data_IF_259122696367
#
_entry.id   IF_259122696367
#
_cell.length_a   1.000
_cell.length_b   1.000
_cell.length_c   1.000
_cell.angle_alpha   90.00
_cell.angle_beta   90.00
_cell.angle_gamma   90.00
#
_symmetry.space_group_name_H-M   'P 1'
#
loop_
_entity.id
_entity.type
_entity.pdbx_description
1 polymer ?
#
# COMPACT_ATOMS: atom_id res chain seq x y z
N UNK A 1 10.69 -9.38 23.24
CA UNK A 1 9.90 -8.38 22.57
C UNK A 1 8.57 -8.38 22.61
N UNK A 2 7.19 -7.55 22.32
CA UNK A 2 6.02 -8.12 22.57
C UNK A 2 5.94 -9.36 20.95
N UNK A 3 5.37 -10.39 21.71
CA UNK A 3 4.93 -10.86 20.03
C UNK A 3 5.87 -11.91 19.55
N UNK A 4 6.88 -11.80 19.59
CA UNK A 4 7.84 -12.33 18.64
C UNK A 4 7.43 -13.99 18.71
N UNK A 5 7.33 -14.25 19.75
CA UNK A 5 6.63 -16.04 19.81
C UNK A 5 4.96 -16.24 18.94
N UNK A 6 4.89 -15.28 18.47
CA UNK A 6 3.45 -15.46 18.09
C UNK A 6 3.30 -15.69 16.29
N UNK A 7 2.32 -15.56 15.78
CA UNK A 7 1.80 -16.04 14.40
C UNK A 7 0.33 -15.01 14.65
N UNK A 8 0.26 -14.10 13.83
CA UNK A 8 -1.06 -13.59 13.53
C UNK A 8 -1.35 -14.02 12.23
N UNK A 9 -2.41 -14.37 12.23
CA UNK A 9 -3.55 -15.01 10.92
C UNK A 9 -4.89 -14.02 11.08
N UNK A 10 -5.58 -13.46 9.97
CA UNK A 10 -6.34 -12.62 9.25
C UNK A 10 -7.09 -13.15 8.14
N UNK A 11 -8.44 -12.86 8.28
CA UNK A 11 -9.18 -13.28 6.95
C UNK A 11 -10.20 -12.28 7.02
N UNK A 12 -10.53 -11.61 6.16
CA UNK A 12 -11.84 -10.82 5.78
C UNK A 12 -12.81 -11.89 4.64
N UNK A 13 -14.32 -12.19 5.38
CA UNK A 13 -14.94 -12.79 4.62
C UNK A 13 -16.50 -11.32 4.32
N UNK A 14 -16.55 -11.69 2.98
CA UNK A 14 -18.22 -10.87 2.65
C UNK A 14 -19.35 -11.64 2.23
N UNK A 15 -20.11 -10.32 2.27
CA UNK A 15 -21.66 -11.00 1.17
C UNK A 15 -22.30 -12.31 1.79
N UNK A 16 -21.85 -12.47 2.86
CA UNK A 16 -22.45 -13.60 3.72
C UNK A 16 -24.26 -13.90 4.15
N UNK A 17 -24.88 -14.29 3.83
CA UNK A 17 -26.18 -14.54 4.12
C UNK A 17 -26.25 -14.97 5.60
N UNK A 18 -27.57 -15.13 6.03
CA UNK A 18 -27.68 -15.51 7.54
C UNK A 18 -27.53 -16.98 7.64
N UNK A 19 -27.61 -17.55 6.70
CA UNK A 19 -26.89 -19.29 7.16
C UNK A 19 -26.01 -19.28 6.79
N UNK A 20 -25.00 -18.55 5.81
CA UNK A 20 -23.27 -18.58 5.84
C UNK A 20 -22.98 -18.32 7.21
N UNK A 21 -23.44 -17.13 7.63
CA UNK A 21 -22.89 -16.28 9.07
C UNK A 21 -22.75 -17.44 9.93
N UNK A 22 -23.83 -17.97 10.44
CA UNK A 22 -23.58 -18.99 10.95
C UNK A 22 -22.82 -19.86 10.80
N UNK A 23 -23.05 -20.40 9.76
CA UNK A 23 -21.33 -21.69 9.36
C UNK A 23 -20.39 -21.09 9.70
N UNK A 24 -19.89 -20.12 9.29
CA UNK A 24 -18.87 -19.40 9.70
C UNK A 24 -18.50 -18.93 10.54
N UNK A 25 -19.25 -18.80 11.56
CA UNK A 25 -19.04 -18.62 13.03
C UNK A 25 -19.17 -19.57 13.99
N UNK A 26 -19.75 -21.07 13.49
CA UNK A 26 -19.24 -22.06 14.04
C UNK A 26 -17.99 -22.61 13.00
N UNK A 27 -17.62 -22.62 12.47
CA UNK A 27 -16.49 -23.20 12.11
C UNK A 27 -15.41 -22.32 12.63
N UNK A 28 -15.19 -21.06 12.48
CA UNK A 28 -14.30 -20.55 13.33
C UNK A 28 -13.99 -21.22 14.97
N UNK A 29 -15.28 -21.24 15.72
CA UNK A 29 -15.23 -21.89 16.51
C UNK A 29 -14.67 -23.55 16.88
N UNK A 30 -14.95 -23.93 15.83
CA UNK A 30 -14.56 -25.70 15.82
C UNK A 30 -12.88 -25.69 15.64
N UNK A 31 -12.09 -24.58 14.15
CA UNK A 31 -11.08 -24.25 14.61
C UNK A 31 -10.14 -24.04 15.91
N UNK A 32 -10.59 -22.96 16.51
CA UNK A 32 -10.42 -22.61 17.60
C UNK A 32 -9.98 -23.36 18.70
N UNK A 33 -10.57 -24.59 19.39
CA UNK A 33 -10.86 -25.52 20.12
C UNK A 33 -10.46 -26.57 19.22
N UNK A 34 -9.54 -26.73 17.92
CA UNK A 34 -8.63 -27.64 17.50
C UNK A 34 -7.29 -27.17 17.35
N UNK A 35 -6.90 -25.44 17.68
CA UNK A 35 -5.47 -25.14 17.83
C UNK A 35 -5.21 -24.81 18.85
N UNK A 36 -6.31 -24.73 19.97
CA UNK A 36 -6.24 -24.56 21.72
C UNK A 36 -6.87 -25.52 22.44
N UNK A 37 -7.04 -25.09 23.64
CA UNK A 37 -7.41 -25.32 24.90
C UNK A 37 -7.69 -24.24 25.71
N UNK A 38 -8.76 -23.24 25.36
CA UNK A 38 -9.48 -22.48 26.01
C UNK A 38 -9.11 -22.20 27.56
N UNK A 39 -9.16 -21.30 27.80
CA UNK A 39 -9.21 -21.28 29.44
C UNK A 39 -9.89 -19.63 29.90
N UNK A 40 -11.06 -19.10 28.63
CA UNK A 40 -11.31 -17.67 28.70
C UNK A 40 -11.89 -17.35 27.23
N UNK A 41 -13.23 -16.67 27.45
CA UNK A 41 -14.11 -16.14 26.41
C UNK A 41 -14.67 -14.88 26.64
N UNK A 42 -14.56 -14.06 25.95
CA UNK A 42 -14.97 -12.55 26.06
C UNK A 42 -15.33 -11.54 25.26
N UNK A 43 -16.19 -10.84 25.30
CA UNK A 43 -16.80 -9.50 24.68
C UNK A 43 -16.03 -8.47 24.87
N UNK A 44 -16.45 -7.40 24.26
CA UNK A 44 -15.61 -6.12 23.64
C UNK A 44 -15.35 -5.54 25.39
N UNK A 45 -16.54 -5.57 26.05
CA UNK A 45 -17.44 -4.70 26.86
C UNK A 45 -17.32 -5.24 28.25
N UNK A 46 -17.11 -6.74 28.39
CA UNK A 46 -17.37 -8.00 29.44
C UNK A 46 -15.69 -8.02 29.68
N UNK A 47 -15.50 -8.40 31.21
CA UNK A 47 -14.42 -9.00 31.78
C UNK A 47 -14.63 -10.86 31.11
N UNK A 48 -13.32 -10.96 31.16
CA UNK A 48 -13.16 -12.08 30.83
C UNK A 48 -14.26 -13.65 31.14
N UNK A 49 -14.80 -14.53 31.22
CA UNK A 49 -15.28 -15.37 31.56
C UNK A 49 -14.91 -16.64 31.35
N UNK A 50 -14.94 -17.41 32.40
CA UNK A 50 -13.80 -18.73 32.16
C UNK A 50 -14.61 -19.59 31.15
N UNK A 51 -13.83 -19.87 30.26
CA UNK A 51 -14.18 -20.92 29.56
C UNK A 51 -15.08 -21.91 29.50
N UNK A 52 -16.22 -21.95 29.09
CA UNK A 52 -17.54 -22.74 29.14
C UNK A 52 -17.91 -23.45 27.82
N UNK A 53 -18.09 -24.24 27.42
CA UNK A 53 -18.86 -24.84 25.63
C UNK A 53 -20.54 -24.40 25.88
N UNK A 54 -20.95 -24.87 26.96
CA UNK A 54 -21.98 -24.05 26.74
C UNK A 54 -22.72 -22.73 26.46
N UNK A 55 -21.75 -21.67 27.07
CA UNK A 55 -21.73 -20.12 27.29
C UNK A 55 -21.33 -19.65 25.60
N UNK A 56 -20.27 -20.75 25.24
CA UNK A 56 -19.78 -20.39 24.09
C UNK A 56 -21.11 -20.39 22.92
N UNK A 57 -21.18 -21.56 22.87
CA UNK A 57 -22.29 -21.84 22.13
C UNK A 57 -23.85 -21.25 22.09
N UNK A 58 -24.13 -20.20 23.52
CA UNK A 58 -25.15 -19.39 23.62
C UNK A 58 -24.40 -18.02 22.64
N UNK A 59 -23.02 -17.62 23.29
CA UNK A 59 -22.82 -16.25 23.09
C UNK A 59 -22.23 -16.55 20.90
N UNK A 60 -22.06 -17.53 20.36
CA UNK A 60 -22.10 -18.04 18.89
C UNK A 60 -23.72 -17.44 18.39
N UNK A 61 -24.72 -18.58 19.12
CA UNK A 61 -26.01 -18.47 18.27
C UNK A 61 -26.62 -16.75 18.70
N UNK A 62 -25.84 -16.13 19.64
CA UNK A 62 -26.68 -14.65 19.47
C UNK A 62 -25.26 -13.69 19.03
N UNK A 63 -24.50 -14.07 18.58
CA UNK A 63 -23.32 -13.81 17.46
C UNK A 63 -24.60 -13.45 15.74
N UNK A 64 -24.57 -14.44 15.81
CA UNK A 64 -25.08 -15.14 14.45
C UNK A 64 -26.47 -14.22 13.99
N UNK A 65 -27.25 -13.44 14.78
CA UNK A 65 -28.20 -12.63 14.23
C UNK A 65 -28.49 -11.44 14.84
N UNK A 66 -27.06 -11.03 15.44
CA UNK A 66 -26.98 -9.20 15.01
C UNK A 66 -26.04 -8.80 14.34
N UNK A 67 -26.09 -7.74 13.81
CA UNK A 67 -26.06 -7.00 12.81
C UNK A 67 -24.58 -6.62 12.96
N UNK A 68 -23.96 -6.25 14.77
CA UNK A 68 -23.06 -6.17 14.74
C UNK A 68 -22.32 -7.34 15.99
N UNK A 69 -21.46 -8.00 16.13
CA UNK A 69 -21.01 -9.12 16.99
C UNK A 69 -19.51 -9.09 17.05
N UNK A 70 -18.88 -9.34 18.19
CA UNK A 70 -17.49 -9.96 18.32
C UNK A 70 -17.61 -10.73 19.66
N UNK A 71 -16.46 -11.89 19.55
CA UNK A 71 -16.21 -12.97 20.39
C UNK A 71 -14.65 -12.56 20.40
N UNK A 72 -14.28 -12.86 21.26
CA UNK A 72 -12.80 -13.44 21.75
C UNK A 72 -12.83 -14.70 22.38
N UNK A 73 -12.06 -15.88 21.82
CA UNK A 73 -11.75 -17.44 23.11
C UNK A 73 -10.65 -17.12 22.62
N UNK A 74 -9.79 -17.74 24.15
CA UNK A 74 -8.41 -17.57 24.38
C UNK A 74 -7.61 -18.77 25.61
N UNK A 75 -6.21 -18.28 25.66
CA UNK A 75 -5.65 -19.05 26.43
C UNK A 75 -4.49 -17.90 27.28
N UNK A 76 -3.75 -18.36 27.97
CA UNK A 76 -2.70 -17.43 28.54
C UNK A 76 -1.38 -17.05 27.24
N UNK A 77 -1.46 -18.15 26.32
CA UNK A 77 -0.47 -17.66 25.12
C UNK A 77 -1.22 -17.38 23.84
N UNK A 78 -2.63 -17.40 23.54
CA UNK A 78 -3.15 -17.60 21.98
C UNK A 78 -4.62 -16.80 22.29
N UNK A 79 -4.37 -16.10 21.05
CA UNK A 79 -6.59 -15.16 21.40
C UNK A 79 -6.97 -15.71 20.06
N UNK A 80 -7.88 -16.26 19.61
CA UNK A 80 -8.78 -16.22 18.41
C UNK A 80 -9.90 -15.27 18.51
N UNK A 81 -10.54 -15.09 17.75
CA UNK A 81 -11.29 -13.78 17.27
C UNK A 81 -11.90 -13.82 16.25
N UNK A 82 -13.08 -13.35 16.43
CA UNK A 82 -13.78 -12.99 15.33
C UNK A 82 -14.41 -11.00 15.47
N UNK A 83 -14.57 -10.30 14.29
CA UNK A 83 -15.90 -9.48 14.07
C UNK A 83 -16.76 -9.58 13.35
N UNK A 84 -17.92 -9.57 13.27
CA UNK A 84 -18.77 -9.28 12.28
C UNK A 84 -19.54 -7.98 12.45
N UNK A 85 -19.73 -7.24 11.14
CA UNK A 85 -20.28 -6.44 11.00
C UNK A 85 -21.18 -6.50 9.94
N UNK A 86 -22.91 -6.27 9.47
CA UNK A 86 -23.60 -6.44 8.80
C UNK A 86 -23.12 -8.06 7.97
N UNK A 87 -22.93 -8.27 7.14
CA UNK A 87 -22.44 -9.18 5.84
C UNK A 87 -20.93 -9.47 5.96
N UNK A 88 -19.88 -8.78 7.04
CA UNK A 88 -18.64 -8.76 6.72
C UNK A 88 -18.10 -9.45 8.03
N UNK A 89 -17.37 -10.37 7.65
CA UNK A 89 -16.78 -11.03 9.40
C UNK A 89 -15.21 -11.45 8.93
N UNK A 90 -15.06 -10.70 10.18
CA UNK A 90 -12.89 -10.73 10.01
C UNK A 90 -12.72 -11.15 11.08
N UNK A 91 -11.93 -12.22 10.93
CA UNK A 91 -11.03 -13.49 11.67
C UNK A 91 -9.64 -13.12 11.85
N UNK A 92 -9.71 -13.00 13.18
CA UNK A 92 -8.09 -12.62 13.57
C UNK A 92 -7.63 -13.67 14.89
N UNK A 93 -6.80 -14.30 14.68
CA UNK A 93 -5.86 -15.33 15.06
C UNK A 93 -4.18 -14.85 15.89
N UNK A 94 -3.89 -15.01 17.02
CA UNK A 94 -2.58 -14.53 17.45
C UNK A 94 -2.45 -16.13 18.09
N UNK A 95 -1.31 -16.67 17.36
CA UNK A 95 -1.46 -18.45 17.89
C UNK A 95 0.49 -18.16 18.43
N UNK A 96 0.57 -18.45 19.76
CA UNK A 96 1.83 -19.24 19.33
C UNK A 96 2.82 -19.99 18.45
N UNK A 97 4.10 -20.14 18.25
CA UNK A 97 4.62 -20.47 17.28
C UNK A 97 4.68 -22.13 17.25
N UNK A 98 4.69 -22.78 18.28
CA UNK A 98 4.31 -24.16 18.81
C UNK A 98 2.83 -24.86 17.95
N UNK A 99 2.03 -24.33 18.51
CA UNK A 99 0.57 -24.16 17.97
C UNK A 99 0.54 -24.13 16.37
N UNK A 100 1.31 -22.89 15.79
CA UNK A 100 1.53 -22.80 14.56
C UNK A 100 2.06 -23.97 13.99
N UNK A 101 3.31 -24.15 14.21
CA UNK A 101 3.89 -25.43 13.80
C UNK A 101 3.39 -26.81 13.43
N UNK A 102 2.73 -26.92 14.70
CA UNK A 102 1.79 -28.25 14.77
C UNK A 102 0.50 -28.14 14.03
N UNK A 103 -0.10 -27.17 13.89
CA UNK A 103 -1.50 -27.60 13.08
C UNK A 103 -1.51 -26.65 11.80
N UNK A 104 0.13 -26.43 11.29
CA UNK A 104 0.06 -25.18 10.07
C UNK A 104 -0.39 -26.05 8.49
N UNK A 105 -0.66 -27.12 8.67
CA UNK A 105 -1.74 -27.63 7.44
C UNK A 105 -3.13 -27.17 7.68
N UNK A 106 -3.35 -27.56 9.17
CA UNK A 106 -5.01 -27.54 9.26
C UNK A 106 -5.05 -25.64 9.05
N UNK A 107 -4.48 -24.93 9.49
CA UNK A 107 -4.28 -23.52 9.76
C UNK A 107 -4.59 -23.19 7.91
N UNK A 108 -3.87 -23.62 7.16
CA UNK A 108 -3.84 -23.29 5.30
C UNK A 108 -4.76 -24.00 4.98
N UNK A 109 -5.47 -24.86 5.70
CA UNK A 109 -6.73 -25.02 4.75
C UNK A 109 -7.74 -24.59 4.91
N UNK A 110 -7.93 -24.29 6.50
CA UNK A 110 -9.21 -23.30 6.82
C UNK A 110 -8.95 -21.84 6.31
N UNK A 111 -7.80 -21.33 5.68
CA UNK A 111 -7.96 -19.95 5.21
C UNK A 111 -7.88 -20.54 3.79
N UNK A 112 -7.41 -21.53 2.96
CA UNK A 112 -7.79 -21.55 1.36
C UNK A 112 -9.04 -21.61 1.47
N UNK A 113 -9.99 -22.77 2.22
CA UNK A 113 -11.71 -22.92 1.95
C UNK A 113 -12.18 -21.79 2.48
N UNK A 114 -12.14 -20.86 3.28
CA UNK A 114 -12.44 -19.71 3.41
C UNK A 114 -12.31 -18.46 2.33
N UNK A 115 -11.19 -18.79 2.17
CA UNK A 115 -10.91 -17.61 0.78
C UNK A 115 -11.59 -17.65 -0.39
N UNK A 116 -11.97 -18.95 -0.50
CA UNK A 116 -12.71 -19.71 -2.39
C UNK A 116 -14.05 -19.67 -2.04
N UNK A 117 -14.52 -19.44 -0.75
CA UNK A 117 -16.11 -19.43 -0.62
C UNK A 117 -15.96 -17.96 -0.61
N UNK A 118 -16.08 -16.94 0.06
CA UNK A 118 -16.16 -16.03 0.70
C UNK A 118 -15.25 -15.02 0.95
N UNK A 119 -14.23 -15.42 0.84
CA UNK A 119 -12.75 -14.46 1.11
C UNK A 119 -12.80 -13.34 0.53
N UNK A 120 -12.57 -12.13 1.02
CA UNK A 120 -11.87 -10.94 0.33
C UNK A 120 -10.32 -10.71 0.38
N UNK A 121 -9.61 -10.97 1.45
CA UNK A 121 -8.37 -10.94 1.67
C UNK A 121 -7.83 -11.96 2.94
N UNK A 122 -6.87 -12.73 2.68
CA UNK A 122 -6.33 -13.37 3.95
C UNK A 122 -4.39 -13.33 3.80
N UNK A 123 -4.30 -13.10 5.17
CA UNK A 123 -3.07 -13.32 5.50
C UNK A 123 -2.48 -13.63 6.67
N UNK A 124 -0.84 -14.25 6.49
CA UNK A 124 -0.42 -14.70 7.80
C UNK A 124 0.76 -14.04 7.71
N UNK A 125 1.67 -14.01 9.25
CA UNK A 125 2.56 -12.84 9.34
C UNK A 125 3.15 -13.55 10.95
N UNK A 126 4.45 -12.90 11.34
CA UNK A 126 4.93 -12.63 12.39
C UNK A 126 4.19 -11.66 13.08
N UNK A 127 3.71 -12.08 14.33
CA UNK A 127 3.13 -11.01 15.35
C UNK A 127 3.91 -9.82 15.54
N UNK A 128 5.13 -9.91 15.88
CA UNK A 128 6.09 -9.03 16.15
C UNK A 128 6.18 -8.07 15.02
N UNK A 129 6.18 -8.91 13.28
CA UNK A 129 6.50 -7.99 12.48
C UNK A 129 4.98 -6.92 12.37
N UNK A 130 3.97 -8.16 12.10
CA UNK A 130 2.77 -6.67 12.05
C UNK A 130 2.80 -5.79 13.09
N UNK A 131 3.10 -6.21 14.32
CA UNK A 131 3.36 -5.08 15.57
C UNK A 131 4.32 -3.76 14.93
N UNK A 132 5.07 -4.04 14.65
CA UNK A 132 6.43 -3.31 14.37
C UNK A 132 6.39 -2.67 13.02
N UNK A 133 5.83 -2.94 12.03
CA UNK A 133 5.26 -2.51 10.99
C UNK A 133 4.03 -1.59 11.18
N UNK A 134 2.99 -1.85 11.90
CA UNK A 134 1.60 -1.39 12.08
C UNK A 134 1.37 -0.04 13.28
N UNK A 135 2.25 -0.11 14.38
CA UNK A 135 2.27 1.18 15.11
C UNK A 135 2.58 1.92 14.44
N UNK A 136 1.82 3.08 14.89
CA UNK A 136 2.30 4.96 14.40
C UNK A 136 2.68 5.38 15.58
N UNK A 137 1.83 5.26 16.78
CA UNK A 137 1.86 5.97 18.19
C UNK A 137 3.06 6.14 18.71
N UNK A 138 3.41 7.21 18.95
CA UNK A 138 5.18 6.91 19.71
C UNK A 138 4.79 6.13 21.26
N UNK A 139 4.10 6.43 21.77
CA UNK A 139 3.77 6.06 22.94
C UNK A 139 3.09 4.68 23.05
N UNK A 140 3.13 3.47 21.66
CA UNK A 140 2.53 2.24 22.20
C UNK A 140 4.19 2.01 21.49
N UNK A 141 4.48 2.39 20.74
CA UNK A 141 6.10 1.96 20.31
C UNK A 141 6.89 1.91 21.29
N UNK A 142 6.76 2.62 22.51
CA UNK A 142 7.97 2.54 23.73
C UNK A 142 7.22 1.00 24.52
N UNK A 143 6.39 0.87 24.56
CA UNK A 143 5.84 -1.03 24.44
C UNK A 143 6.84 -1.99 24.22
N UNK A 144 7.34 -1.93 23.23
CA UNK A 144 8.28 -2.85 22.55
C UNK A 144 9.60 -2.38 22.12
N UNK A 145 9.95 -1.22 21.77
CA UNK A 145 11.08 -0.40 21.32
C UNK A 145 11.73 0.60 22.48
N UNK A 146 13.00 0.92 22.59
CA UNK A 146 13.57 1.68 23.04
C UNK A 146 13.37 3.05 22.36
N UNK A 147 13.36 4.21 23.21
CA UNK A 147 13.36 5.28 22.76
C UNK A 147 14.30 6.01 21.65
N UNK A 148 15.68 5.70 21.42
CA UNK A 148 16.51 5.96 20.87
C UNK A 148 16.54 4.89 19.61
N UNK A 149 15.84 3.63 19.18
CA UNK A 149 15.82 3.44 17.73
C UNK A 149 14.31 3.97 17.46
N UNK A 150 13.67 4.35 18.32
CA UNK A 150 11.95 5.29 17.91
C UNK A 150 12.70 6.47 16.95
N UNK A 151 13.38 7.25 18.13
CA UNK A 151 14.12 8.47 17.38
C UNK A 151 14.94 8.59 15.82
N UNK A 152 15.44 7.36 15.06
CA UNK A 152 15.68 6.99 14.02
C UNK A 152 14.82 6.86 12.78
N UNK A 153 13.41 6.51 13.20
CA UNK A 153 12.36 6.11 12.77
C UNK A 153 11.91 6.98 11.88
N UNK A 154 10.85 7.25 10.65
CA UNK A 154 10.77 8.04 9.78
C UNK A 154 10.02 8.40 10.73
N UNK A 155 9.14 9.60 10.14
CA UNK A 155 8.20 10.28 11.15
C UNK A 155 7.12 11.18 10.24
N UNK A 156 6.35 11.50 10.20
CA UNK A 156 5.22 12.45 9.74
C UNK A 156 4.16 12.98 10.76
N UNK A 157 3.42 14.04 10.82
CA UNK A 157 2.45 14.85 11.09
C UNK A 157 1.36 14.03 10.52
N UNK A 158 -0.22 13.57 11.60
CA UNK A 158 -1.42 13.42 11.18
C UNK A 158 -1.96 14.54 11.10
N UNK A 159 -3.56 14.92 10.69
CA UNK A 159 -4.28 15.86 10.27
C UNK A 159 -4.37 16.47 11.96
N UNK A 160 -4.33 16.29 12.99
CA UNK A 160 -4.41 16.70 14.58
C UNK A 160 -2.91 17.72 15.30
N UNK A 161 -1.62 17.76 13.80
CA UNK A 161 -0.88 17.92 14.32
C UNK A 161 0.35 16.97 15.02
N UNK A 162 -0.31 15.81 15.07
CA UNK A 162 0.51 14.46 15.93
C UNK A 162 1.69 14.17 15.35
N UNK A 163 3.00 14.38 15.80
CA UNK A 163 4.14 13.65 15.32
C UNK A 163 4.02 11.85 15.79
N UNK A 164 3.61 11.31 14.49
CA UNK A 164 3.83 9.92 14.72
C UNK A 164 4.94 9.39 13.73
N UNK A 165 5.07 7.91 13.90
CA UNK A 165 6.15 6.92 13.14
C UNK A 165 4.94 7.34 11.65
N UNK A 166 5.71 7.30 10.61
CA UNK A 166 5.63 6.81 9.22
C UNK A 166 5.82 5.63 9.25
N UNK A 167 5.06 4.46 9.22
CA UNK A 167 4.73 3.62 8.99
C UNK A 167 5.08 2.82 7.21
N UNK A 168 4.22 3.77 6.58
CA UNK A 168 4.55 3.76 5.02
C UNK A 168 5.30 3.00 4.48
N UNK A 169 6.68 3.61 4.84
CA UNK A 169 7.87 3.55 4.95
C UNK A 169 8.64 1.91 5.31
N UNK A 170 7.90 1.15 5.97
CA UNK A 170 7.91 -0.21 6.18
C UNK A 170 7.48 -1.23 5.49
N UNK A 171 8.27 -1.84 4.86
CA UNK A 171 8.08 -2.90 3.94
C UNK A 171 6.31 -3.92 4.23
N UNK A 172 5.96 -3.71 5.28
CA UNK A 172 5.02 -4.89 5.65
C UNK A 172 3.60 -4.17 6.23
N UNK A 173 3.80 -2.64 6.19
CA UNK A 173 2.92 -2.21 6.68
C UNK A 173 1.37 -2.57 5.57
N UNK A 174 0.30 -2.57 6.73
CA UNK A 174 -1.00 -2.98 6.12
C UNK A 174 -1.80 -1.30 5.78
N UNK A 175 -1.74 -1.21 4.28
CA UNK A 175 -2.33 -0.05 3.65
C UNK A 175 -3.41 -0.49 3.36
N UNK A 176 -4.88 0.68 4.04
CA UNK A 176 -6.21 0.03 3.53
C UNK A 176 -7.01 0.94 2.59
N UNK A 177 -7.38 0.43 1.30
CA UNK A 177 -8.02 1.41 -0.15
C UNK A 177 -9.12 0.83 -0.29
N UNK A 178 -10.19 1.20 -0.50
CA UNK A 178 -11.85 0.97 -0.83
C UNK A 178 -11.77 -0.34 -0.15
N UNK A 179 -11.63 -0.54 1.04
CA UNK A 179 -11.78 -1.71 1.86
C UNK A 179 -11.13 -3.32 1.36
N UNK A 180 -10.35 -2.87 0.61
CA UNK A 180 -8.94 -4.13 0.60
C UNK A 180 -7.63 -3.67 1.66
N UNK A 181 -6.86 -4.87 1.98
CA UNK A 181 -5.68 -4.31 2.57
C UNK A 181 -4.88 -5.06 1.65
N UNK A 182 -4.13 -3.59 1.56
CA UNK A 182 -2.57 -4.01 0.24
C UNK A 182 -0.98 -4.24 1.73
N UNK A 183 -1.07 -5.05 2.18
CA UNK A 183 -0.31 -5.80 2.96
C UNK A 183 1.00 -6.41 2.09
N UNK A 184 2.34 -6.84 2.52
CA UNK A 184 3.48 -7.57 2.33
C UNK A 184 3.85 -8.40 3.21
N UNK A 185 3.14 -9.47 3.33
CA UNK A 185 3.95 -10.06 4.59
C UNK A 185 4.42 -11.81 4.66
N UNK A 186 4.81 -12.77 5.15
CA UNK A 186 4.71 -14.02 4.72
C UNK A 186 3.95 -14.47 3.86
N UNK A 187 2.71 -14.93 3.84
CA UNK A 187 1.75 -15.27 3.05
C UNK A 187 0.03 -14.88 3.06
N UNK A 188 -0.36 -14.29 1.63
CA UNK A 188 -1.07 -13.74 1.76
C UNK A 188 -1.72 -14.18 0.66
N UNK A 189 -3.00 -13.90 0.96
CA UNK A 189 -4.51 -14.38 0.00
C UNK A 189 -5.21 -13.44 -0.66
N UNK A 190 -5.02 -13.10 -2.00
CA UNK A 190 -6.27 -12.55 -2.68
C UNK A 190 -7.38 -12.79 -3.49
N UNK A 191 -8.03 -12.60 -3.46
CA UNK A 191 -9.57 -12.73 -4.49
C UNK A 191 -9.88 -11.92 -5.36
N UNK A 192 -10.80 -11.88 -6.22
CA UNK A 192 -10.82 -11.52 -7.41
C UNK A 192 -11.63 -10.14 -6.97
N UNK A 193 -12.01 -9.92 -5.88
CA UNK A 193 -11.80 -8.07 -5.45
C UNK A 193 -11.03 -7.29 -5.68
N UNK A 194 -9.65 -7.77 -5.23
CA UNK A 194 -7.99 -7.35 -6.05
C UNK A 194 -8.19 -7.01 -7.67
N UNK A 195 -9.18 -7.77 -8.22
CA UNK A 195 -8.80 -7.60 -9.87
C UNK A 195 -9.42 -6.48 -10.18
N UNK A 196 -10.48 -5.55 -9.65
CA UNK A 196 -10.97 -4.40 -10.08
C UNK A 196 -9.73 -3.50 -9.57
N UNK A 197 -8.86 -3.66 -9.09
CA UNK A 197 -7.73 -2.27 -8.61
C UNK A 197 -6.65 -2.70 -9.49
N UNK A 198 -5.93 -4.03 -9.61
CA UNK A 198 -4.66 -4.56 -9.80
C UNK A 198 -4.97 -5.92 -11.13
N UNK A 199 -5.31 -6.07 -11.83
CA UNK A 199 -5.61 -6.78 -13.14
C UNK A 199 -4.52 -8.51 -12.52
N UNK A 200 -5.30 -9.22 -12.52
CA UNK A 200 -5.18 -10.50 -11.84
C UNK A 200 -3.59 -11.35 -12.40
N UNK A 201 -3.45 -10.64 -14.23
CA UNK A 201 -1.95 -11.19 -14.38
C UNK A 201 -0.43 -10.86 -13.77
N UNK A 202 -0.97 -9.25 -12.95
CA UNK A 202 0.04 -8.99 -12.50
C UNK A 202 0.71 -9.60 -11.17
N UNK A 203 -0.36 -10.09 -10.97
CA UNK A 203 -0.45 -10.80 -9.60
C UNK A 203 0.45 -12.59 -9.54
N UNK A 204 -0.34 -12.86 -10.89
CA UNK A 204 0.13 -14.00 -11.63
C UNK A 204 2.44 -13.58 -12.21
N UNK A 205 2.31 -12.86 -12.50
CA UNK A 205 3.83 -12.13 -13.24
C UNK A 205 5.12 -12.12 -11.86
N UNK A 206 4.19 -11.82 -10.57
CA UNK A 206 5.42 -11.48 -9.63
C UNK A 206 6.99 -12.69 -9.60
N UNK A 207 7.82 -11.82 -9.26
CA UNK A 207 8.68 -12.54 -9.00
C UNK A 207 9.42 -12.49 -8.22
N UNK A 208 10.41 -12.65 -7.90
CA UNK A 208 11.52 -12.88 -6.55
C UNK A 208 10.50 -12.89 -5.53
N UNK A 209 9.68 -14.45 -5.61
CA UNK A 209 9.23 -14.45 -4.14
C UNK A 209 9.09 -16.23 -4.29
N UNK A 210 8.93 -16.87 -2.70
CA UNK A 210 8.96 -18.36 -2.57
C UNK A 210 8.20 -18.70 -3.77
N UNK A 211 6.62 -18.34 -3.57
CA UNK A 211 5.16 -18.91 -4.08
C UNK A 211 4.29 -18.41 -4.80
N UNK A 212 3.96 -18.16 -5.66
CA UNK A 212 2.58 -18.13 -6.26
C UNK A 212 2.04 -19.17 -6.77
N UNK A 213 0.50 -19.14 -6.50
CA UNK A 213 -0.51 -20.37 -6.67
C UNK A 213 -2.26 -19.60 -6.76
N UNK A 214 -2.54 -19.65 -8.11
CA UNK A 214 -3.96 -19.96 -8.38
C UNK A 214 -4.66 -20.64 -7.86
N UNK A 215 -5.18 -20.36 -6.75
CA UNK A 215 -6.45 -21.26 -6.11
C UNK A 215 -8.14 -21.18 -7.11
N UNK A 216 -8.90 -22.13 -6.73
CA UNK A 216 -10.63 -22.32 -7.41
C UNK A 216 -11.20 -20.89 -6.66
N UNK A 217 -12.04 -20.37 -7.44
CA UNK A 217 -12.79 -18.97 -7.66
C UNK A 217 -11.09 -17.58 -7.58
N UNK A 218 -10.73 -17.80 -8.47
CA UNK A 218 -9.47 -16.84 -8.57
C UNK A 218 -8.47 -16.31 -7.92
N UNK A 219 -8.49 -17.03 -6.60
CA UNK A 219 -7.93 -16.73 -5.27
C UNK A 219 -6.41 -17.21 -5.86
N UNK A 220 -5.38 -16.18 -5.18
CA UNK A 220 -4.14 -16.13 -5.83
C UNK A 220 -3.30 -15.71 -4.15
N UNK A 221 -2.68 -17.07 -4.05
CA UNK A 221 -2.21 -17.36 -2.70
C UNK A 221 -0.52 -17.19 -3.04
N UNK A 222 0.34 -16.08 -2.16
CA UNK A 222 1.58 -15.45 -2.82
C UNK A 222 2.32 -15.62 -1.48
N UNK A 223 3.20 -16.45 -1.17
CA UNK A 223 4.38 -16.73 -0.36
C UNK A 223 5.74 -16.12 -0.49
N UNK A 224 6.13 -14.91 -0.02
CA UNK A 224 7.41 -14.18 0.17
C UNK A 224 8.84 -14.56 0.19
N UNK A 225 8.50 -15.35 1.32
CA UNK A 225 9.98 -16.11 2.27
C UNK A 225 9.67 -17.40 2.93
N UNK A 226 10.41 -18.18 2.94
CA UNK A 226 10.28 -19.99 3.99
C UNK A 226 9.77 -19.84 4.97
N UNK A 227 10.31 -18.85 6.05
CA UNK A 227 9.49 -19.04 7.24
C UNK A 227 9.15 -17.49 8.12
N UNK A 228 7.85 -17.26 8.28
CA UNK A 228 7.42 -15.67 8.90
C UNK A 228 8.41 -15.22 9.99
N UNK A 229 9.20 -16.34 10.66
CA UNK A 229 9.92 -16.05 11.87
C UNK A 229 10.69 -14.92 11.59
N UNK A 230 11.09 -15.22 10.27
CA UNK A 230 12.51 -14.24 10.01
C UNK A 230 12.44 -13.13 9.63
N UNK A 231 11.44 -12.63 9.03
CA UNK A 231 10.83 -11.36 9.21
C UNK A 231 12.04 -10.07 9.14
N UNK A 232 12.90 -10.26 9.50
CA UNK A 232 13.98 -9.48 10.10
C UNK A 232 15.47 -9.60 9.49
N UNK A 233 15.01 -10.61 8.55
CA UNK A 233 16.36 -10.48 7.57
C UNK A 233 16.43 -9.80 6.77
N UNK A 234 18.04 -9.17 6.22
CA UNK A 234 17.68 -7.88 4.82
C UNK A 234 16.89 -8.49 3.92
N UNK A 235 17.02 -9.65 3.44
CA UNK A 235 16.75 -10.13 2.13
C UNK A 235 15.13 -10.57 1.96
N UNK A 236 14.08 -10.51 3.35
CA UNK A 236 13.46 -10.88 3.43
C UNK A 236 12.60 -9.24 3.53
N UNK A 237 12.71 -8.55 4.20
CA UNK A 237 12.00 -7.43 4.46
C UNK A 237 12.43 -6.40 2.63
N UNK A 238 13.60 -6.87 1.85
CA UNK A 238 13.74 -6.56 0.58
C UNK A 238 12.83 -7.66 -0.71
N UNK A 239 12.28 -8.48 -0.18
CA UNK A 239 11.28 -9.25 -0.76
C UNK A 239 10.19 -8.41 -0.73
N UNK A 240 9.82 -8.96 0.62
CA UNK A 240 8.59 -7.22 1.12
C UNK A 240 8.14 -6.36 0.01
N UNK A 241 9.59 -5.38 0.52
CA UNK A 241 9.21 -4.03 -0.41
C UNK A 241 9.11 -4.28 -1.93
N UNK A 242 10.15 -5.20 -2.37
CA UNK A 242 10.18 -5.77 -3.95
C UNK A 242 8.36 -6.29 -4.45
N UNK A 243 7.84 -6.73 -3.63
CA UNK A 243 6.53 -7.30 -3.40
C UNK A 243 5.69 -5.81 -3.98
N UNK A 244 5.56 -5.25 -2.47
CA UNK A 244 4.59 -3.94 -2.93
C UNK A 244 5.11 -2.83 -4.34
N UNK A 245 6.15 -2.99 -4.50
CA UNK A 245 6.88 -2.31 -5.94
C UNK A 245 6.49 -2.74 -7.46
N UNK A 246 6.25 -3.95 -7.00
CA UNK A 246 5.73 -4.67 -8.73
C UNK A 246 4.19 -4.78 -8.40
N UNK A 247 3.41 -4.49 -7.32
CA UNK A 247 2.19 -4.10 -7.45
C UNK A 247 1.26 -2.59 -7.37
N UNK A 248 2.27 -1.97 -6.88
CA UNK A 248 2.00 -0.21 -6.94
C UNK A 248 1.71 0.09 -5.51
N UNK A 249 1.26 -0.84 -5.08
CA UNK A 249 0.56 -0.69 -3.65
C UNK A 249 1.29 0.94 -2.96
N UNK A 250 1.89 1.46 -2.87
CA UNK A 250 1.98 2.83 -2.40
C UNK A 250 1.47 3.77 -3.50
N UNK A 251 1.30 3.26 -4.95
CA UNK A 251 1.28 4.26 -5.35
C UNK A 251 -0.48 4.39 -5.77
N UNK A 252 -1.38 3.50 -4.86
CA UNK A 252 -2.41 3.36 -5.27
C UNK A 252 -3.19 3.88 -4.36
N UNK A 253 -2.87 4.42 -3.04
CA UNK A 253 -3.46 4.49 -2.08
C UNK A 253 -2.56 6.10 -1.64
N UNK A 254 -1.44 6.66 -1.67
CA UNK A 254 -1.12 7.73 -1.69
C UNK A 254 -1.39 8.71 -2.29
N UNK A 255 -2.25 9.83 -2.49
CA UNK A 255 -2.10 10.95 -3.66
C UNK A 255 -1.67 11.86 -2.97
N UNK A 256 -1.22 12.35 -1.72
CA UNK A 256 -0.71 13.59 -0.93
C UNK A 256 0.28 14.11 -1.54
N UNK A 257 1.49 13.09 -2.59
CA UNK A 257 3.11 13.86 -2.96
C UNK A 257 3.75 13.63 -2.05
N UNK A 258 3.50 13.17 -0.44
CA UNK A 258 5.32 13.54 0.37
C UNK A 258 5.58 11.91 0.42
N UNK A 259 4.63 10.93 0.12
CA UNK A 259 5.26 9.41 0.38
C UNK A 259 6.86 8.83 0.11
N UNK A 260 6.81 7.91 -0.52
CA UNK A 260 8.06 6.81 -0.63
C UNK A 260 8.70 7.47 -1.05
N UNK A 261 8.77 8.70 -1.91
CA UNK A 261 9.43 9.32 -2.94
C UNK A 261 10.29 8.65 -3.72
N UNK A 262 9.93 7.36 -4.25
CA UNK A 262 10.13 5.81 -4.77
C UNK A 262 9.63 6.18 -6.48
N UNK A 263 10.71 5.80 -7.65
CA UNK A 263 10.17 5.65 -9.03
C UNK A 263 9.20 4.32 -9.43
N UNK A 264 7.83 4.18 -9.39
CA UNK A 264 7.17 3.47 -9.75
C UNK A 264 7.74 2.36 -10.59
N UNK A 265 7.33 0.72 -10.16
CA UNK A 265 7.45 -0.27 -11.06
C UNK A 265 6.46 -0.31 -12.07
N UNK A 266 5.24 -0.13 -11.29
CA UNK A 266 3.95 -0.05 -12.06
C UNK A 266 2.98 0.76 -11.78
N UNK A 267 2.63 1.82 -13.05
CA UNK A 267 1.57 2.70 -13.14
C UNK A 267 0.05 1.89 -13.17
N UNK A 268 -0.83 2.65 -12.91
CA UNK A 268 -2.37 2.26 -13.31
C UNK A 268 -2.99 3.60 -13.69
N UNK A 269 -3.55 3.22 -14.70
CA UNK A 269 -4.49 4.15 -15.39
C UNK A 269 -6.56 3.77 -15.62
N UNK A 270 -6.95 3.81 -14.76
CA UNK A 270 -8.60 3.56 -14.54
C UNK A 270 -9.33 4.42 -15.29
N UNK A 271 -10.63 4.09 -15.76
CA UNK A 271 -11.40 4.26 -16.71
C UNK A 271 -12.52 3.35 -15.91
N UNK A 272 -13.75 3.88 -16.43
CA UNK A 272 -15.26 3.71 -15.94
C UNK A 272 -14.93 1.74 -15.99
N UNK A 273 -14.52 1.49 -16.99
CA UNK A 273 -15.12 -0.32 -17.56
C UNK A 273 -13.15 -1.24 -17.79
N UNK A 274 -11.90 -0.17 -17.58
CA UNK A 274 -10.54 -0.53 -18.45
C UNK A 274 -9.81 -0.50 -17.47
N UNK A 275 -8.85 -1.37 -16.94
CA UNK A 275 -7.59 -0.77 -16.05
C UNK A 275 -6.60 -0.89 -17.40
N UNK A 276 -5.52 0.00 -17.40
CA UNK A 276 -4.45 0.16 -17.98
C UNK A 276 -4.04 0.23 -16.96
N UNK A 277 -1.97 -0.30 -17.36
CA UNK A 277 -0.90 -0.38 -16.48
C UNK A 277 -0.09 -0.76 -17.82
N UNK A 278 1.32 0.15 -17.09
CA UNK A 278 2.98 0.27 -17.54
C UNK A 278 3.81 -0.36 -16.60
N UNK A 279 3.71 -1.60 -16.50
CA UNK A 279 4.35 -2.28 -15.68
C UNK A 279 6.59 -1.91 -16.18
N UNK A 280 7.56 -1.42 -15.47
CA UNK A 280 9.02 -1.06 -15.87
C UNK A 280 9.86 -2.72 -15.83
N UNK A 281 10.57 -2.73 -16.68
CA UNK A 281 11.48 -4.66 -16.40
C UNK A 281 13.06 -3.81 -16.95
N UNK A 282 13.74 -4.52 -16.80
CA UNK A 282 15.15 -4.02 -16.97
C UNK A 282 15.73 -5.46 -18.47
N UNK A 283 16.59 -5.29 -18.61
CA UNK A 283 16.99 -6.41 -20.09
C UNK A 283 16.80 -7.83 -19.77
N UNK A 284 16.83 -8.26 -18.39
CA UNK A 284 16.50 -9.58 -18.02
C UNK A 284 14.96 -9.43 -17.68
N UNK A 285 13.53 -8.88 -18.37
CA UNK A 285 13.15 -8.79 -17.66
C UNK A 285 12.47 -8.81 -16.35
N UNK A 286 13.17 -8.24 -15.34
CA UNK A 286 12.60 -8.08 -13.88
C UNK A 286 12.28 -6.51 -13.75
N UNK A 287 11.22 -6.72 -13.11
CA UNK A 287 10.46 -5.56 -12.34
C UNK A 287 11.82 -4.65 -11.94
N UNK A 288 12.15 -3.20 -12.46
CA UNK A 288 12.94 -2.26 -11.95
C UNK A 288 11.93 -0.96 -12.16
N UNK A 289 12.57 0.15 -10.79
CA UNK A 289 12.12 1.32 -11.51
C UNK A 289 12.19 2.41 -12.69
N UNK A 290 11.24 2.63 -12.99
CA UNK A 290 10.88 3.51 -14.60
C UNK A 290 12.18 3.87 -14.83
N UNK A 291 13.20 4.59 -14.31
CA UNK A 291 14.25 5.26 -14.92
C UNK A 291 15.37 4.14 -15.16
N UNK A 292 15.27 2.87 -14.55
CA UNK A 292 16.03 1.45 -15.03
C UNK A 292 15.60 0.44 -15.94
N UNK A 293 14.12 1.30 -16.46
CA UNK A 293 13.68 0.38 -17.48
C UNK A 293 14.27 0.63 -19.15
N UNK A 294 13.66 -0.99 -19.47
CA UNK A 294 14.59 -1.34 -20.74
C UNK A 294 13.44 -1.67 -21.60
N UNK A 295 12.29 -2.10 -20.84
CA UNK A 295 11.27 -2.53 -21.62
C UNK A 295 10.16 -2.43 -20.60
N UNK A 296 8.87 -1.90 -21.85
CA UNK A 296 7.64 -1.58 -21.39
C UNK A 296 6.77 -2.32 -21.27
N UNK A 297 5.78 -3.12 -20.14
CA UNK A 297 4.74 -4.19 -20.66
C UNK A 297 3.33 -3.03 -20.12
N UNK A 298 2.54 -2.65 -21.36
CA UNK A 298 1.58 -2.64 -21.46
C UNK A 298 0.36 -3.55 -21.27
N UNK A 299 -0.27 -3.32 -19.81
CA UNK A 299 -1.60 -4.12 -19.80
C UNK A 299 -3.10 -3.70 -19.88
N UNK A 300 -4.24 -3.92 -20.87
CA UNK A 300 -5.52 -3.06 -20.33
C UNK A 300 -6.29 -4.54 -19.98
N UNK A 301 -6.93 -4.23 -19.43
CA UNK A 301 -7.82 -5.18 -19.05
C UNK A 301 -9.09 -4.16 -18.60
N UNK A 302 -10.17 -5.43 -19.01
CA UNK A 302 -11.66 -5.15 -19.33
C UNK A 302 -12.06 -5.50 -18.18
N UNK A 303 -12.85 -5.06 -17.32
CA UNK A 303 -13.23 -5.19 -16.18
C UNK A 303 -14.86 -6.27 -15.83
N UNK A 304 -15.57 -5.72 -17.34
CA UNK A 304 -17.01 -6.09 -17.45
C UNK A 304 -16.67 -7.70 -18.36
N UNK A 305 -15.67 -7.27 -19.57
CA UNK A 305 -15.40 -8.38 -20.24
C UNK A 305 -14.96 -9.46 -19.75
N UNK A 306 -13.92 -9.00 -19.22
CA UNK A 306 -12.43 -9.99 -18.96
C UNK A 306 -11.53 -9.94 -19.50
N UNK A 307 -11.60 -9.48 -21.06
CA UNK A 307 -10.87 -9.19 -21.87
C UNK A 307 -9.66 -8.58 -21.33
N UNK A 308 -8.30 -9.11 -21.79
CA UNK A 308 -7.06 -9.23 -21.30
C UNK A 308 -5.92 -8.62 -22.98
N UNK A 309 -5.35 -7.97 -23.02
CA UNK A 309 -4.37 -7.37 -24.01
C UNK A 309 -3.28 -6.75 -23.16
N UNK A 310 -2.19 -7.75 -23.48
CA UNK A 310 -0.23 -7.57 -23.32
C UNK A 310 0.15 -7.20 -24.51
N UNK A 311 0.75 -5.56 -24.21
CA UNK A 311 2.01 -5.60 -25.23
C UNK A 311 3.26 -5.29 -24.77
N UNK A 312 4.59 -5.53 -25.23
CA UNK A 312 5.29 -5.58 -24.01
C UNK A 312 6.34 -4.65 -25.50
N UNK A 313 7.03 -3.77 -25.51
CA UNK A 313 8.29 -3.07 -25.80
C UNK A 313 9.02 -2.50 -25.25
N UNK A 314 10.58 -3.26 -26.00
CA UNK A 314 11.72 -2.67 -25.94
C UNK A 314 12.12 -1.45 -26.34
N UNK A 315 12.44 -0.17 -25.39
CA UNK A 315 12.97 0.82 -25.62
C UNK A 315 13.37 2.05 -24.24
N UNK A 316 13.98 2.66 -24.43
CA UNK A 316 13.86 3.89 -23.70
C UNK A 316 12.72 4.77 -23.30
N UNK A 317 12.63 5.13 -21.99
CA UNK A 317 11.50 5.94 -21.86
C UNK A 317 11.22 7.37 -22.64
N UNK A 318 10.36 7.65 -23.25
CA UNK A 318 9.89 9.02 -23.95
C UNK A 318 9.95 10.01 -23.21
N UNK A 319 10.15 11.09 -23.67
CA UNK A 319 9.88 12.44 -22.72
C UNK A 319 8.66 12.58 -22.38
N UNK A 320 7.78 12.17 -23.28
CA UNK A 320 5.79 12.26 -22.66
C UNK A 320 5.49 11.11 -21.82
N UNK A 321 6.57 9.98 -21.32
CA UNK A 321 5.77 9.09 -20.23
C UNK A 321 6.01 9.69 -19.18
N UNK A 322 7.19 10.93 -18.86
CA UNK A 322 7.44 11.95 -17.73
C UNK A 322 6.46 13.14 -17.58
N UNK A 323 6.38 13.40 -19.27
CA UNK A 323 5.50 14.53 -19.47
C UNK A 323 4.48 14.01 -20.14
N UNK A 324 3.11 13.85 -20.05
CA UNK A 324 2.37 13.43 -20.51
C UNK A 324 1.22 14.42 -21.37
N UNK A 325 1.53 15.99 -20.80
CA UNK A 325 0.46 17.07 -21.61
C UNK A 325 1.33 18.00 -22.51
N UNK A 326 1.52 17.39 -23.91
CA UNK A 326 2.03 18.59 -24.99
C UNK A 326 1.14 19.64 -25.44
N UNK A 327 1.85 21.05 -25.46
CA UNK A 327 1.47 22.00 -25.94
C UNK A 327 2.24 22.29 -27.25
N UNK A 328 1.86 21.61 -28.47
CA UNK A 328 2.89 21.83 -29.20
C UNK A 328 2.48 23.50 -30.19
N UNK A 329 1.71 24.22 -29.25
CA UNK A 329 1.85 25.88 -29.94
C UNK A 329 3.00 26.93 -29.43
N UNK A 330 3.34 25.87 -28.22
CA UNK A 330 4.21 26.82 -27.06
C UNK A 330 5.47 26.17 -26.95
N UNK A 331 5.22 24.44 -27.73
CA UNK A 331 6.75 23.80 -27.66
C UNK A 331 7.21 23.24 -26.02
N UNK A 332 6.01 22.76 -25.59
CA UNK A 332 5.97 23.02 -24.45
C UNK A 332 5.69 21.38 -23.57
N UNK A 333 6.11 21.24 -22.98
CA UNK A 333 5.82 19.65 -22.19
C UNK A 333 5.56 19.80 -20.42
N UNK A 334 4.38 18.93 -19.78
CA UNK A 334 4.16 19.16 -18.66
C UNK A 334 4.08 18.09 -17.83
N UNK A 335 4.32 17.85 -16.65
CA UNK A 335 3.40 17.19 -15.62
C UNK A 335 3.38 18.21 -14.81
N UNK A 336 2.22 17.14 -13.40
CA UNK A 336 1.79 17.94 -12.47
C UNK A 336 2.17 16.73 -11.35
N UNK A 337 2.20 17.56 -10.09
CA UNK A 337 2.47 16.61 -8.74
C UNK A 337 1.76 17.55 -7.66
N UNK A 338 0.67 16.90 -7.13
CA UNK A 338 -0.29 17.34 -5.64
C UNK A 338 0.63 17.05 -4.42
N UNK A 339 0.73 18.28 -3.92
CA UNK A 339 2.31 17.46 -3.08
C UNK A 339 1.07 18.59 -1.47
N UNK A 340 0.76 17.73 -0.68
CA UNK A 340 0.30 18.23 0.83
C UNK A 340 1.59 18.28 1.43
N UNK A 341 2.78 19.07 2.23
CA UNK A 341 3.41 19.65 2.84
C UNK A 341 2.85 19.53 4.61
N UNK A 342 1.85 19.31 5.02
CA UNK A 342 1.22 19.75 6.09
C UNK A 342 1.52 18.69 7.12
N UNK A 343 1.58 17.30 6.34
CA UNK A 343 1.44 15.83 6.78
C UNK A 343 3.49 16.12 6.81
N UNK A 344 4.47 16.31 6.40
CA UNK A 344 5.74 16.09 6.48
C UNK A 344 6.06 17.67 7.93
N UNK A 345 7.39 16.96 8.38
CA UNK A 345 7.77 17.29 9.30
C UNK A 345 9.10 18.45 8.57
N UNK A 346 9.66 18.51 7.75
CA UNK A 346 10.11 19.43 6.74
C UNK A 346 9.44 20.18 6.36
N UNK A 347 8.08 20.32 6.25
CA UNK A 347 7.03 21.28 5.18
C UNK A 347 7.58 20.85 3.62
N UNK A 348 7.80 19.46 3.62
CA UNK A 348 7.63 19.17 1.87
C UNK A 348 8.87 19.42 1.27
N UNK A 349 10.12 19.94 1.77
CA UNK A 349 11.20 20.46 1.16
C UNK A 349 11.61 18.46 0.36
N UNK A 350 11.53 16.92 1.39
CA UNK A 350 12.36 16.46 0.57
C UNK A 350 11.28 15.85 -0.53
N UNK A 351 9.77 15.89 -0.84
CA UNK A 351 9.06 15.84 -1.92
C UNK A 351 9.41 16.68 -2.55
N UNK A 352 9.50 18.06 -2.28
CA UNK A 352 9.83 18.83 -3.35
C UNK A 352 11.79 18.56 -4.11
N UNK A 353 12.04 18.48 -3.62
CA UNK A 353 13.57 18.12 -3.83
C UNK A 353 13.60 16.86 -4.85
N UNK A 354 12.78 15.86 -4.32
CA UNK A 354 12.74 14.57 -5.24
C UNK A 354 11.81 15.05 -6.13
N UNK A 355 10.80 15.37 -6.87
CA UNK A 355 10.22 16.12 -7.44
C UNK A 355 10.73 16.35 -8.77
N UNK A 356 11.53 18.04 -8.37
CA UNK A 356 12.33 18.92 -8.93
C UNK A 356 13.77 17.57 -9.54
N UNK A 357 14.37 17.31 -8.70
CA UNK A 357 15.16 15.87 -9.77
C UNK A 357 14.95 14.97 -10.02
N UNK A 358 13.86 14.47 -9.97
CA UNK A 358 13.37 13.52 -11.04
C UNK A 358 12.61 13.66 -12.10
N UNK A 359 12.13 15.02 -12.43
CA UNK A 359 12.21 15.36 -13.56
C UNK A 359 13.27 16.30 -14.26
N UNK A 360 14.24 16.89 -13.40
CA UNK A 360 14.95 17.63 -13.81
C UNK A 360 16.33 16.78 -14.63
N UNK A 361 16.34 15.57 -14.34
CA UNK A 361 17.03 14.34 -14.50
C UNK A 361 16.70 13.45 -15.86
N UNK A 362 15.52 13.57 -16.46
CA UNK A 362 15.21 12.89 -17.72
C UNK A 362 15.78 13.79 -19.07
N UNK A 363 16.07 12.15 -19.57
CA UNK A 363 16.92 13.05 -20.65
C UNK A 363 15.55 12.46 -21.82
N UNK A 364 16.30 13.63 -22.65
CA UNK A 364 15.22 13.69 -23.78
C UNK A 364 15.37 13.12 -25.21
N UNK A 365 15.14 11.62 -25.06
CA UNK A 365 16.06 11.35 -27.02
C UNK A 365 15.12 11.26 -28.12
N UNK A 366 13.92 11.80 -27.80
CA UNK A 366 12.73 11.86 -28.96
C UNK A 366 13.19 13.06 -29.23
N UNK A 367 13.60 13.07 -30.86
CA UNK A 367 14.03 14.50 -31.30
C UNK A 367 13.06 15.51 -31.67
N UNK A 368 11.83 15.36 -31.64
CA UNK A 368 10.69 15.94 -31.90
C UNK A 368 10.52 16.61 -30.88
N UNK A 369 10.92 16.19 -29.33
CA UNK A 369 11.01 17.13 -28.48
C UNK A 369 12.08 17.50 -27.87
N UNK A 370 13.26 17.90 -28.30
CA UNK A 370 14.69 18.22 -28.35
C UNK A 370 14.44 19.40 -27.84
N UNK A 371 13.77 20.52 -28.42
CA UNK A 371 13.72 21.73 -28.19
C UNK A 371 12.33 22.40 -27.34
N UNK A 372 11.72 21.39 -26.56
CA UNK A 372 10.64 21.57 -25.80
C UNK A 372 10.94 21.97 -24.85
N UNK A 373 10.26 22.81 -24.10
CA UNK A 373 10.69 23.51 -22.90
C UNK A 373 9.28 22.66 -22.30
N UNK A 374 10.46 21.66 -21.00
CA UNK A 374 9.93 21.20 -19.60
C UNK A 374 9.34 21.77 -18.84
N UNK A 375 8.33 21.52 -18.35
CA UNK A 375 7.81 21.76 -16.65
C UNK A 375 7.20 21.02 -16.30
N UNK A 376 7.17 20.88 -15.00
CA UNK A 376 6.71 20.84 -13.89
C UNK A 376 6.13 21.51 -12.91
N UNK A 377 4.51 21.15 -12.75
CA UNK A 377 3.42 21.99 -12.39
C UNK A 377 3.73 21.33 -10.63
N UNK A 378 3.86 22.06 -9.56
CA UNK A 378 3.73 21.31 -8.21
C UNK A 378 2.41 22.13 -7.53
N UNK A 379 0.90 21.81 -7.12
CA UNK A 379 0.08 22.21 -6.93
C UNK A 379 0.17 21.75 -5.22
N UNK A 380 -0.09 23.04 -3.93
CA UNK A 380 0.54 23.05 -2.99
C UNK A 380 -0.88 23.83 -2.59
N UNK A 381 -1.33 23.32 -1.24
CA UNK A 381 -1.89 23.98 0.26
C UNK A 381 -1.56 25.63 -0.09
N UNK A 382 -2.84 26.58 -0.30
CA UNK A 382 -2.79 28.03 -0.51
C UNK A 382 -1.47 28.38 0.72
N UNK A 383 -1.94 27.89 1.83
CA UNK A 383 -0.72 28.65 2.82
C UNK A 383 0.86 27.96 3.07
N UNK A 384 0.92 26.95 2.26
CA UNK A 384 1.98 26.27 1.93
C UNK A 384 2.69 26.93 1.06
N UNK A 385 1.52 27.44 -0.12
CA UNK A 385 2.53 28.25 -1.14
C UNK A 385 3.04 30.22 -0.76
N UNK A 386 2.33 30.68 0.77
CA UNK A 386 2.93 31.68 0.86
C UNK A 386 4.53 31.24 1.83
N UNK A 387 4.78 30.22 2.33
CA UNK A 387 5.77 30.20 3.16
C UNK A 387 6.68 28.97 2.12
N UNK A 388 6.56 28.69 1.08
CA UNK A 388 7.05 27.83 0.69
C UNK A 388 8.76 28.03 1.35
N UNK A 389 9.76 27.15 1.06
CA UNK A 389 11.12 26.96 1.59
C UNK A 389 12.02 27.00 0.79
N UNK A 390 11.87 27.85 -0.27
CA UNK A 390 12.76 28.05 -1.61
C UNK A 390 14.08 28.37 -0.99
N UNK A 391 14.67 28.96 0.24
CA UNK A 391 16.22 29.02 0.63
C UNK A 391 16.53 27.52 0.73
N UNK A 392 16.07 26.85 1.87
CA UNK A 392 16.21 25.16 2.05
C UNK A 392 16.17 24.48 1.09
N UNK A 393 14.97 24.28 0.00
CA UNK A 393 15.06 23.55 -1.30
C UNK A 393 16.49 23.83 -2.19
N UNK A 394 16.83 25.25 -2.32
CA UNK A 394 18.43 25.70 -3.06
C UNK A 394 19.34 25.25 -2.78
N UNK A 395 19.42 24.88 -1.26
CA UNK A 395 20.53 24.54 -0.23
C UNK A 395 20.29 22.96 -0.37
N UNK A 396 19.16 22.36 -0.63
CA UNK A 396 19.42 20.86 -0.68
C UNK A 396 20.06 20.49 -2.24
N UNK A 397 19.64 21.36 -3.00
CA UNK A 397 19.69 21.28 -4.65
C UNK A 397 20.98 22.09 -5.16
N UNK A 398 22.10 22.01 -4.09
CA UNK A 398 23.37 22.60 -4.28
C UNK A 398 24.36 22.95 -5.64
N UNK A 399 23.81 21.46 -6.43
CA UNK A 399 24.51 20.99 -7.81
C UNK A 399 23.39 21.49 -8.64
N UNK A 400 22.20 21.96 -8.71
CA UNK A 400 21.39 22.70 -9.19
C UNK A 400 21.24 24.41 -9.35
N UNK A 401 21.21 25.17 -10.62
CA UNK A 401 21.95 26.20 -10.86
C UNK A 401 19.75 26.74 -10.72
N UNK A 402 19.66 27.63 -10.00
CA UNK A 402 17.83 28.16 -10.34
C UNK A 402 18.37 29.56 -10.83
N UNK A 403 17.56 29.96 -11.79
CA UNK A 403 17.26 31.23 -12.38
C UNK A 403 15.92 31.93 -12.37
N UNK A 404 15.60 32.89 -13.10
CA UNK A 404 14.33 33.86 -13.30
C UNK A 404 13.20 32.95 -12.35
N UNK A 405 13.30 33.47 -11.26
CA UNK A 405 12.63 33.24 -9.51
C UNK A 405 11.36 34.52 -9.83
N UNK A 406 10.49 34.09 -10.03
CA UNK A 406 9.16 35.04 -10.36
C UNK A 406 7.90 34.58 -9.11
N UNK A 407 7.40 35.35 -8.29
CA UNK A 407 6.99 35.11 -7.09
C UNK A 407 5.63 35.97 -7.54
N UNK A 408 4.07 35.93 -7.52
CA UNK A 408 3.03 36.41 -7.87
C UNK A 408 1.89 35.46 -6.76
N UNK A 409 0.87 36.62 -6.30
CA UNK A 409 0.17 35.83 -5.26
C UNK A 409 -0.11 34.86 -5.20
N UNK A 410 -0.61 33.71 -6.10
CA UNK A 410 -0.92 33.00 -6.33
C UNK A 410 -0.06 31.42 -7.06
N UNK A 411 1.07 32.23 -7.07
CA UNK A 411 2.11 31.12 -7.90
C UNK A 411 3.49 31.66 -7.90
N UNK A 412 4.55 30.81 -7.27
CA UNK A 412 6.06 30.63 -7.52
C UNK A 412 6.04 30.10 -8.40
N UNK A 413 7.10 30.92 -9.71
CA UNK A 413 7.44 30.02 -10.58
C UNK A 413 9.47 30.42 -10.73
N UNK A 414 10.22 29.21 -11.44
CA UNK A 414 11.50 29.19 -11.30
C UNK A 414 12.06 28.44 -12.57
N UNK A 415 13.38 28.28 -13.60
CA UNK A 415 13.64 27.40 -13.70
C UNK A 415 15.07 27.36 -13.13
N UNK A 416 15.13 25.74 -13.06
CA UNK A 416 16.43 25.25 -13.14
C UNK A 416 17.05 24.49 -14.12
N UNK A 417 18.87 24.09 -13.76
CA UNK A 417 19.56 23.90 -14.88
C UNK A 417 20.60 23.14 -14.20
N UNK A 418 20.69 21.67 -14.90
CA UNK A 418 21.78 20.85 -14.44
C UNK A 418 22.63 19.76 -15.20
N UNK A 419 24.02 20.37 -15.98
CA UNK A 419 24.04 20.08 -17.16
C UNK A 419 24.00 20.89 -18.33
N UNK A 420 22.77 20.07 -19.27
CA UNK A 420 22.36 20.74 -20.49
C UNK A 420 21.06 20.34 -20.25
N UNK A 421 20.79 19.64 -19.00
CA UNK A 421 19.18 19.22 -18.75
C UNK A 421 18.79 20.90 -18.10
N UNK A 422 17.09 21.00 -18.79
CA UNK A 422 16.85 22.33 -18.18
C UNK A 422 15.16 22.17 -18.13
N UNK A 423 14.35 22.50 -16.52
CA UNK A 423 12.99 22.30 -15.95
C UNK A 423 12.55 23.98 -16.20
N UNK A 424 11.58 23.96 -16.45
CA UNK A 424 10.91 25.17 -15.37
C UNK A 424 9.76 24.24 -14.42
N UNK A 425 9.87 24.72 -13.21
CA UNK A 425 9.32 24.48 -12.36
C UNK A 425 8.06 25.96 -11.60
N UNK A 426 6.80 25.10 -11.63
CA UNK A 426 6.04 26.23 -10.96
C UNK A 426 5.19 25.36 -9.68
N UNK A 427 4.88 25.97 -8.83
CA UNK A 427 4.33 26.25 -7.37
C UNK A 427 2.96 26.80 -7.87
N UNK A 428 1.84 25.98 -7.70
CA UNK A 428 0.20 26.62 -7.97
C UNK A 428 -0.56 26.36 -6.67
N UNK A 429 -1.50 27.04 -6.23
CA UNK A 429 -2.44 26.47 -5.58
C UNK A 429 -3.28 25.69 -6.18
N UNK A 430 -3.40 24.78 -4.81
CA UNK A 430 -4.18 23.13 -5.66
C UNK A 430 -5.70 23.69 -6.21
N UNK A 431 -6.08 25.12 -5.56
CA UNK A 431 -7.59 25.65 -5.97
C UNK A 431 -7.77 25.71 -7.06
N UNK A 432 -6.31 25.62 -8.40
CA UNK A 432 -6.29 26.14 -9.46
C UNK A 432 -6.27 24.83 -10.24
N UNK A 433 -6.45 23.94 -9.87
CA UNK A 433 -6.25 22.00 -10.00
C UNK A 433 -8.04 21.79 -9.93
N UNK A 434 -8.57 21.95 -8.93
CA UNK A 434 -10.14 21.96 -8.91
C UNK A 434 -10.98 22.44 -9.70
N UNK A 435 -10.79 23.66 -10.52
CA UNK A 435 -11.32 24.77 -11.27
C UNK A 435 -10.98 23.98 -12.68
N UNK A 436 -9.94 23.42 -13.16
CA UNK A 436 -9.62 22.98 -13.75
C UNK A 436 -9.77 21.03 -14.38
N UNK A 437 -10.25 20.46 -13.20
CA UNK A 437 -10.96 19.55 -12.98
C UNK A 437 -12.93 19.02 -13.20
N UNK A 438 -13.00 20.62 -12.15
CA UNK A 438 -14.52 20.44 -13.10
C UNK A 438 -15.20 21.22 -14.39
N UNK A 439 -14.41 21.43 -14.93
CA UNK A 439 -14.34 22.08 -16.75
C UNK A 439 -13.95 21.09 -17.21
N UNK A 440 -13.35 20.39 -16.86
CA UNK A 440 -13.54 18.83 -17.93
C UNK A 440 -14.09 17.22 -17.67
N UNK A 441 -15.01 17.89 -16.16
CA UNK A 441 -16.48 17.15 -16.41
C UNK A 441 -17.90 17.77 -17.00
N UNK A 442 -17.25 18.77 -17.30
CA UNK A 442 -18.98 19.52 -18.34
C UNK A 442 -18.39 18.95 -19.95
#
# INVERSE_FOLDING_TARGET
MIGEDKLLMTIQLTDLNEEEKKQEISDWAILTRLLIQPTFIRSFTQQADPYDLRKLQEKIMLASVRDESWLVVGNDENECSFRLEDNQLLIKNVLSISVFKEKQFLIRDFIQKKMIAHGVFAYMRAYSEFIYHNTKQISQRLLFEKKDEIEHLPKMKQQNGEVVVDCNQFPGYDLFYQGLCFTSCWEMYYSRYYHQIIPKPIFLDIQQVEKVKELENEVICIQLYRDPFNWQKPNNQMFQSYFRDQLGFDHLAWDNGVGLLKPPFVEYIYTDHTIQSVQYQNAQMQPVPKKNASFFVTKSYDIQQGDYKERRVRGTLNAQAYFPWVDENRSRMMCYKVIDPTVALDNGIEAYCYYIREYLEVEVTDEKYQEYLLSLRIYVPSESLSELPLKEIKHRLSDVTFKRIKKKRRSIQFDVKKGEQHLRVQFLDYRELEQLITLQKI
#
